data_IF_103042810328
#
_entry.id   IF_103042810328
#
_cell.length_a   1.000
_cell.length_b   1.000
_cell.length_c   1.000
_cell.angle_alpha   90.00
_cell.angle_beta   90.00
_cell.angle_gamma   90.00
#
_symmetry.space_group_name_H-M   'P 1'
#
loop_
_entity.id
_entity.type
_entity.pdbx_description
1 polymer ?
#
# COMPACT_ATOMS: atom_id res chain seq x y z
N UNK A 1 -6.61 5.35 29.76
CA UNK A 1 -7.00 6.50 28.09
C UNK A 1 -5.94 6.88 27.77
N UNK A 2 -4.51 7.77 28.05
CA UNK A 2 -3.37 8.26 27.49
C UNK A 2 -2.44 7.10 27.17
N UNK A 3 -2.69 6.26 27.53
CA UNK A 3 -1.49 5.08 26.75
C UNK A 3 -2.06 4.53 25.57
N UNK A 4 -3.40 4.07 25.66
CA UNK A 4 -4.13 3.44 24.53
C UNK A 4 -4.26 4.35 23.56
N UNK A 5 -4.38 5.56 23.64
CA UNK A 5 -4.17 6.47 22.26
C UNK A 5 -3.01 6.69 21.60
N UNK A 6 -1.93 6.45 22.74
CA UNK A 6 -0.79 6.70 22.20
C UNK A 6 -0.01 5.28 21.64
N UNK A 7 -0.46 4.19 22.20
CA UNK A 7 -0.21 2.70 21.11
C UNK A 7 -0.64 3.22 19.81
N UNK A 8 -1.99 3.61 19.81
CA UNK A 8 -3.23 3.26 18.56
C UNK A 8 -2.18 4.47 17.21
N UNK A 9 -1.70 5.65 17.50
CA UNK A 9 -0.68 6.55 17.24
C UNK A 9 0.32 6.14 16.45
N UNK A 10 1.17 5.42 17.85
CA UNK A 10 2.36 4.83 17.09
C UNK A 10 1.88 3.52 16.34
N UNK A 11 1.14 2.87 16.16
CA UNK A 11 0.58 1.78 15.41
C UNK A 11 0.65 2.34 14.15
N UNK A 12 -0.75 3.47 14.00
CA UNK A 12 -0.58 3.90 12.67
C UNK A 12 0.66 4.84 12.31
N UNK A 13 1.00 5.31 12.82
CA UNK A 13 2.59 5.63 12.50
C UNK A 13 3.73 5.01 11.89
N UNK A 14 3.51 3.74 12.93
CA UNK A 14 4.63 2.60 12.27
C UNK A 14 3.95 2.02 11.22
N UNK A 15 2.68 1.29 11.15
CA UNK A 15 2.35 1.05 9.88
C UNK A 15 1.98 1.44 8.61
N UNK A 16 2.24 3.12 8.60
CA UNK A 16 2.57 4.00 6.94
C UNK A 16 3.86 3.75 7.44
N UNK A 17 5.02 3.55 8.50
CA UNK A 17 6.55 3.93 8.22
C UNK A 17 6.71 2.54 7.82
N UNK A 18 6.17 1.32 8.41
CA UNK A 18 6.84 -0.16 8.29
C UNK A 18 7.15 -0.52 6.48
N UNK A 19 6.18 -0.04 5.80
CA UNK A 19 6.30 -0.49 4.56
C UNK A 19 6.83 0.71 3.35
N UNK A 20 7.70 1.11 4.34
CA UNK A 20 8.51 2.16 3.50
C UNK A 20 9.85 1.59 3.88
N UNK A 21 10.11 0.57 3.47
CA UNK A 21 11.52 0.02 3.54
C UNK A 21 12.48 0.46 2.66
N UNK A 22 13.12 1.41 3.16
CA UNK A 22 14.18 2.25 1.76
C UNK A 22 15.46 1.01 1.64
N UNK A 23 15.30 -0.07 0.68
CA UNK A 23 16.10 -1.01 0.48
C UNK A 23 17.49 0.23 0.03
N UNK A 24 18.08 0.36 0.91
CA UNK A 24 19.28 0.51 0.83
C UNK A 24 20.61 -0.56 0.51
N UNK A 25 20.01 -1.36 -0.92
CA UNK A 25 20.76 -1.77 -1.43
C UNK A 25 21.08 -0.95 -2.70
N UNK A 26 22.94 -0.77 -2.87
CA UNK A 26 23.94 0.05 -3.76
C UNK A 26 22.38 -0.27 -4.92
N UNK A 27 22.90 0.85 -5.29
CA UNK A 27 22.34 1.29 -6.94
C UNK A 27 22.23 -0.01 -7.94
N UNK A 28 21.73 -1.02 -7.90
CA UNK A 28 22.24 -1.83 -8.91
C UNK A 28 22.10 -1.54 -10.33
N UNK A 29 22.64 -1.55 -11.80
CA UNK A 29 22.48 -1.47 -12.62
C UNK A 29 22.73 -2.45 -13.73
N UNK A 30 21.70 -2.42 -14.81
CA UNK A 30 21.54 -3.34 -15.46
C UNK A 30 22.57 -3.51 -16.73
N UNK A 31 22.74 -4.97 -16.19
CA UNK A 31 23.75 -5.93 -16.94
C UNK A 31 23.86 -5.95 -18.20
N UNK A 32 25.24 -6.31 -19.15
CA UNK A 32 24.95 -5.73 -20.88
C UNK A 32 24.46 -6.42 -21.18
N UNK A 33 24.36 -8.13 -20.39
CA UNK A 33 23.66 -9.06 -21.28
C UNK A 33 21.89 -9.20 -21.10
N UNK A 34 21.29 -7.88 -20.15
CA UNK A 34 20.04 -7.73 -20.40
C UNK A 34 19.21 -7.55 -21.56
N UNK A 35 18.42 -7.68 -22.06
CA UNK A 35 17.73 -7.60 -23.07
C UNK A 35 16.85 -6.47 -22.07
N UNK A 36 16.91 -5.01 -22.80
CA UNK A 36 15.23 -4.09 -23.09
C UNK A 36 14.70 -4.44 -23.64
N UNK A 37 13.07 -4.56 -23.20
CA UNK A 37 12.04 -4.78 -23.51
C UNK A 37 11.12 -3.31 -23.34
N UNK A 38 9.44 -3.30 -23.13
CA UNK A 38 8.91 -2.35 -23.63
C UNK A 38 9.26 -1.76 -22.18
N UNK A 39 9.22 0.17 -22.70
CA UNK A 39 9.30 1.53 -21.93
C UNK A 39 8.33 2.13 -22.24
N UNK A 40 8.22 2.44 -21.17
CA UNK A 40 7.31 3.78 -20.80
C UNK A 40 7.35 4.24 -19.90
N UNK A 41 7.19 5.85 -19.60
CA UNK A 41 7.34 6.95 -18.81
C UNK A 41 8.85 7.13 -18.16
N UNK A 42 9.61 6.19 -19.05
CA UNK A 42 11.11 6.63 -18.08
C UNK A 42 11.49 5.29 -17.73
N UNK A 43 10.79 4.23 -17.74
CA UNK A 43 11.18 2.78 -17.57
C UNK A 43 10.89 1.71 -18.30
N UNK A 44 11.91 1.26 -18.22
CA UNK A 44 12.10 -0.31 -19.53
C UNK A 44 11.53 -1.61 -18.34
N UNK A 45 11.07 -2.41 -19.03
CA UNK A 45 11.07 -3.94 -18.82
C UNK A 45 12.62 -4.44 -19.08
N UNK A 46 13.25 -4.58 -18.14
CA UNK A 46 14.76 -5.39 -18.71
C UNK A 46 14.38 -7.03 -18.19
N UNK A 47 14.96 -7.79 -18.81
CA UNK A 47 15.07 -9.48 -18.81
C UNK A 47 16.96 -9.95 -19.12
N UNK A 48 16.48 -10.98 -17.99
CA UNK A 48 18.02 -11.70 -18.03
C UNK A 48 18.07 -13.07 -18.53
N UNK A 49 17.16 -12.93 -20.07
CA UNK A 49 16.38 -14.16 -20.46
C UNK A 49 15.52 -15.04 -19.85
N UNK A 50 15.43 -15.58 -18.64
CA UNK A 50 14.58 -16.27 -18.24
C UNK A 50 13.49 -15.34 -17.06
N UNK A 51 13.78 -14.43 -16.59
CA UNK A 51 12.89 -13.54 -15.71
C UNK A 51 12.83 -12.15 -16.16
N UNK A 52 12.10 -11.34 -15.99
CA UNK A 52 11.69 -9.80 -16.49
C UNK A 52 11.82 -9.10 -15.05
N UNK A 53 12.15 -7.59 -15.01
CA UNK A 53 12.69 -6.94 -13.77
C UNK A 53 12.14 -5.39 -14.15
N UNK A 54 12.32 -4.49 -13.74
CA UNK A 54 11.85 -2.84 -14.38
C UNK A 54 13.33 -1.96 -13.90
N UNK A 55 13.85 -1.31 -15.12
CA UNK A 55 14.58 -0.49 -14.56
C UNK A 55 14.05 1.28 -15.15
N UNK A 56 15.09 2.17 -14.61
CA UNK A 56 14.47 3.62 -14.80
C UNK A 56 15.59 3.54 -16.06
N UNK A 57 15.48 5.05 -16.68
CA UNK A 57 15.83 5.50 -18.01
C UNK A 57 17.51 5.75 -17.94
N UNK A 58 17.69 5.69 -16.70
CA UNK A 58 19.36 5.86 -16.57
C UNK A 58 20.36 4.24 -15.81
N UNK A 59 19.13 3.47 -16.50
CA UNK A 59 19.83 1.73 -16.41
C UNK A 59 20.04 1.10 -14.81
N UNK A 60 18.80 2.15 -13.86
CA UNK A 60 18.89 1.61 -12.29
C UNK A 60 17.95 0.38 -12.17
N UNK A 61 18.34 -0.54 -11.85
CA UNK A 61 17.11 -1.52 -11.50
C UNK A 61 16.67 -1.03 -10.35
N UNK A 62 15.54 -0.92 -10.67
CA UNK A 62 14.27 -0.90 -9.40
C UNK A 62 13.62 -2.32 -9.24
N UNK A 63 13.44 -3.03 -9.80
CA UNK A 63 13.00 -3.98 -9.67
C UNK A 63 13.86 -5.65 -10.34
N UNK A 64 14.69 -6.19 -9.30
CA UNK A 64 15.30 -7.34 -9.60
C UNK A 64 14.42 -8.17 -10.83
N UNK A 65 14.71 -9.29 -11.81
CA UNK A 65 14.69 -10.04 -12.60
C UNK A 65 14.44 -11.20 -11.52
N UNK A 66 13.05 -10.79 -11.52
CA UNK A 66 12.05 -11.98 -10.69
C UNK A 66 10.59 -12.93 -11.35
N UNK A 67 10.33 -11.75 -12.10
CA UNK A 67 9.00 -12.14 -13.26
C UNK A 67 9.09 -13.08 -13.93
N UNK A 68 7.94 -13.90 -14.33
CA UNK A 68 8.14 -15.00 -15.26
C UNK A 68 7.44 -14.43 -16.51
N UNK A 69 7.02 -13.29 -16.59
CA UNK A 69 6.45 -12.02 -17.38
C UNK A 69 5.99 -10.88 -16.68
N UNK A 70 6.41 -10.04 -16.95
CA UNK A 70 6.30 -8.40 -17.16
C UNK A 70 5.81 -7.68 -17.72
N UNK A 71 4.39 -6.50 -17.42
CA UNK A 71 4.50 -5.93 -18.40
C UNK A 71 3.19 -4.53 -17.69
N UNK A 72 3.24 -3.63 -18.58
CA UNK A 72 2.73 -2.15 -18.18
C UNK A 72 1.17 -2.82 -18.28
N UNK A 73 0.85 -2.52 -17.77
CA UNK A 73 -1.01 -2.50 -17.31
C UNK A 73 -1.50 -0.65 -17.50
N UNK A 74 -0.92 0.04 -16.91
CA UNK A 74 -0.68 1.90 -17.08
C UNK A 74 0.62 2.57 -17.01
N UNK A 75 1.31 3.59 -17.29
CA UNK A 75 2.03 4.52 -16.41
C UNK A 75 3.05 4.33 -15.91
N UNK A 76 2.11 3.56 -14.77
CA UNK A 76 2.50 3.33 -13.16
C UNK A 76 2.56 2.38 -12.61
N UNK A 77 1.84 1.55 -13.43
CA UNK A 77 1.22 0.00 -12.57
C UNK A 77 1.51 -0.68 -13.80
N UNK A 78 2.43 -2.25 -13.02
CA UNK A 78 2.60 -3.66 -14.07
C UNK A 78 2.28 -4.56 -13.43
N UNK A 79 2.28 -5.07 -14.37
CA UNK A 79 1.52 -6.65 -13.50
C UNK A 79 2.50 -7.88 -13.93
N UNK A 80 3.15 -8.42 -12.60
CA UNK A 80 4.28 -9.47 -12.45
C UNK A 80 3.86 -10.75 -12.50
N UNK A 81 4.13 -11.49 -12.97
CA UNK A 81 3.04 -13.04 -12.62
C UNK A 81 4.62 -13.66 -12.09
N UNK A 82 4.69 -14.26 -11.33
CA UNK A 82 5.04 -15.07 -9.99
C UNK A 82 4.80 -16.59 -9.79
N UNK A 83 5.15 -17.70 -10.06
CA UNK A 83 4.74 -19.10 -9.28
C UNK A 83 3.84 -19.48 -9.23
N UNK A 84 2.08 -18.58 -9.03
CA UNK A 84 1.02 -19.35 -9.67
C UNK A 84 0.12 -18.07 -9.48
N UNK A 85 0.71 -16.76 -9.48
CA UNK A 85 -0.43 -15.54 -9.61
C UNK A 85 0.06 -14.17 -10.13
N UNK A 86 -0.38 -13.15 -10.06
CA UNK A 86 -0.09 -12.22 -10.79
C UNK A 86 -0.27 -10.88 -9.69
N UNK A 87 1.00 -10.13 -9.28
CA UNK A 87 1.38 -9.25 -8.58
C UNK A 87 1.29 -8.28 -9.15
N UNK A 88 0.21 -7.11 -8.86
CA UNK A 88 0.50 -5.69 -9.60
C UNK A 88 1.22 -5.03 -8.35
N UNK A 89 2.04 -4.25 -9.30
CA UNK A 89 3.25 -3.44 -8.54
C UNK A 89 3.74 -2.02 -9.17
N UNK A 90 3.64 -1.15 -8.73
CA UNK A 90 4.40 0.50 -8.97
C UNK A 90 5.33 0.58 -9.62
N UNK A 91 5.74 1.24 -10.02
CA UNK A 91 7.30 1.56 -10.79
C UNK A 91 8.57 1.78 -9.61
N UNK A 92 8.12 1.90 -8.47
CA UNK A 92 9.26 1.40 -7.53
C UNK A 92 9.16 0.39 -6.76
N UNK A 93 8.76 -0.46 -7.75
CA UNK A 93 8.63 -2.51 -7.44
C UNK A 93 7.49 -2.60 -5.92
N UNK A 94 6.74 -1.78 -5.56
CA UNK A 94 5.95 -1.64 -4.31
C UNK A 94 5.04 -2.94 -5.17
N UNK A 95 4.48 -4.20 -4.56
CA UNK A 95 3.10 -4.32 -4.38
C UNK A 95 2.26 -3.87 -4.02
N UNK A 96 1.06 -3.81 -4.71
CA UNK A 96 -0.17 -2.85 -4.18
C UNK A 96 -1.19 -3.89 -3.82
N UNK A 97 -1.38 -5.09 -4.99
CA UNK A 97 -2.15 -6.02 -4.84
C UNK A 97 -1.74 -7.30 -5.44
N UNK A 98 -2.30 -8.42 -5.03
CA UNK A 98 -1.90 -9.94 -5.53
C UNK A 98 -3.25 -10.51 -5.99
N UNK A 99 -3.72 -11.53 -7.08
CA UNK A 99 -4.45 -12.11 -7.94
C UNK A 99 -4.15 -13.45 -8.03
N UNK A 100 -4.59 -14.84 -8.22
CA UNK A 100 -4.39 -15.49 -9.06
C UNK A 100 -4.59 -15.45 -10.25
N UNK A 101 -3.94 -16.26 -11.20
CA UNK A 101 -4.37 -16.96 -12.34
C UNK A 101 -3.66 -17.39 -13.18
N UNK A 102 -3.34 -17.21 -14.61
CA UNK A 102 -2.46 -18.24 -15.97
C UNK A 102 -1.73 -16.50 -15.93
N UNK A 103 -0.45 -17.54 -16.34
CA UNK A 103 0.99 -16.84 -17.41
C UNK A 103 0.36 -16.29 -18.47
N UNK A 104 -0.48 -16.75 -19.14
CA UNK A 104 -1.25 -16.30 -20.31
C UNK A 104 -2.09 -15.19 -19.94
N UNK A 105 -2.85 -14.92 -19.04
CA UNK A 105 -3.55 -13.69 -18.84
C UNK A 105 -3.58 -12.85 -19.49
N UNK A 106 -4.39 -11.91 -20.64
CA UNK A 106 -4.33 -10.47 -20.87
C UNK A 106 -4.24 -9.57 -20.21
N UNK A 107 -3.77 -8.82 -20.42
CA UNK A 107 -3.04 -7.38 -20.24
C UNK A 107 -4.50 -6.30 -19.61
N UNK A 108 -5.39 -6.58 -20.67
CA UNK A 108 -7.18 -5.47 -20.15
C UNK A 108 -7.95 -6.26 -19.12
N UNK A 109 -7.62 -7.62 -19.40
CA UNK A 109 -8.49 -8.30 -18.21
C UNK A 109 -8.05 -8.34 -16.74
N UNK A 110 -6.16 -8.25 -16.44
CA UNK A 110 -5.78 -7.57 -15.33
C UNK A 110 -5.73 -6.57 -14.74
N UNK A 111 -6.14 -5.84 -15.49
CA UNK A 111 -6.41 -4.01 -15.60
C UNK A 111 -7.93 -4.06 -14.81
N UNK A 112 -8.61 -4.74 -15.32
CA UNK A 112 -9.82 -4.94 -14.80
C UNK A 112 -10.12 -5.81 -13.54
N UNK A 113 -9.02 -6.59 -13.18
CA UNK A 113 -9.05 -7.24 -12.14
C UNK A 113 -8.46 -6.16 -10.97
N UNK A 114 -7.00 -5.98 -11.39
CA UNK A 114 -6.89 -4.69 -10.34
C UNK A 114 -7.25 -3.06 -10.17
N UNK A 115 -8.23 -2.92 -10.98
CA UNK A 115 -9.55 -2.02 -10.72
C UNK A 115 -10.41 -2.46 -9.68
N UNK A 116 -10.59 -3.47 -9.35
CA UNK A 116 -11.99 -4.25 -8.85
C UNK A 116 -10.94 -4.43 -7.52
N UNK A 117 -9.92 -4.70 -6.85
CA UNK A 117 -9.21 -4.60 -5.80
C UNK A 117 -8.85 -3.73 -5.39
N UNK A 118 -8.28 -2.41 -6.47
CA UNK A 118 -8.38 -1.52 -5.95
C UNK A 118 -9.72 -0.54 -5.05
N UNK A 119 -10.33 -0.62 -5.54
CA UNK A 119 -11.67 -0.47 -5.42
C UNK A 119 -12.20 -1.48 -3.92
N UNK A 120 -12.21 -2.44 -4.05
CA UNK A 120 -12.44 -3.08 -2.72
C UNK A 120 -11.02 -2.69 -1.32
N UNK A 121 -10.21 -2.30 -1.83
CA UNK A 121 -8.97 -1.87 -0.81
C UNK A 121 -9.41 -0.52 0.06
N UNK A 122 -9.79 0.71 -1.23
CA UNK A 122 -10.33 1.81 -1.32
C UNK A 122 -11.45 2.34 0.06
N UNK A 123 -12.70 1.27 -0.08
CA UNK A 123 -13.98 0.68 0.40
C UNK A 123 -13.55 0.33 1.91
N UNK A 124 -12.24 -0.74 1.78
CA UNK A 124 -11.76 -1.04 3.07
C UNK A 124 -11.46 -0.02 4.34
N UNK A 125 -10.28 0.78 3.66
CA UNK A 125 -9.69 2.30 4.16
C UNK A 125 -10.87 2.73 4.40
N UNK A 126 -11.70 3.28 3.81
CA UNK A 126 -12.84 4.38 4.31
C UNK A 126 -13.15 3.66 5.34
N UNK A 127 -13.87 2.32 5.58
CA UNK A 127 -14.55 1.92 6.69
C UNK A 127 -13.73 2.45 7.92
N UNK A 128 -12.14 2.31 8.11
CA UNK A 128 -11.44 1.72 8.63
C UNK A 128 -11.21 3.69 9.62
N UNK A 129 -10.84 4.31 8.63
CA UNK A 129 -11.11 5.83 8.02
C UNK A 129 -12.21 6.65 9.09
N UNK A 130 -13.34 6.03 9.00
CA UNK A 130 -14.73 6.23 9.64
C UNK A 130 -15.03 6.00 10.99
N UNK A 131 -14.54 5.17 11.26
CA UNK A 131 -14.18 4.01 12.72
C UNK A 131 -13.64 4.90 13.33
N UNK A 132 -12.14 5.33 12.89
CA UNK A 132 -11.16 6.40 13.24
C UNK A 132 -11.28 7.93 13.99
N UNK A 133 -12.58 8.23 12.81
CA UNK A 133 -12.92 9.33 13.43
C UNK A 133 -13.72 9.68 14.24
N UNK A 134 -14.92 8.18 14.49
CA UNK A 134 -15.89 7.78 15.16
C UNK A 134 -15.24 7.36 16.55
N UNK A 135 -14.07 6.72 16.66
CA UNK A 135 -13.19 6.91 17.82
C UNK A 135 -12.50 7.97 18.38
N UNK A 136 -12.05 8.98 17.58
CA UNK A 136 -11.22 10.47 18.02
C UNK A 136 -12.75 11.13 18.70
N UNK A 137 -13.92 11.06 17.93
CA UNK A 137 -15.05 11.83 18.96
C UNK A 137 -15.48 10.93 20.09
N UNK A 138 -15.11 9.37 20.18
CA UNK A 138 -15.83 9.05 21.49
C UNK A 138 -14.47 9.52 22.76
N UNK A 139 -13.71 9.27 22.10
CA UNK A 139 -12.35 9.88 23.33
C UNK A 139 -12.52 11.03 23.77
N UNK A 140 -13.29 11.90 22.55
CA UNK A 140 -13.25 13.51 23.19
C UNK A 140 -14.55 14.00 24.41
N UNK A 141 -14.78 12.86 24.90
CA UNK A 141 -16.37 12.83 25.66
C UNK A 141 -15.99 12.65 26.95
N UNK A 142 -16.51 13.48 28.27
CA UNK A 142 -16.07 13.85 29.13
C UNK A 142 -16.40 12.38 29.82
N UNK A 143 -17.36 12.03 29.48
CA UNK A 143 -18.25 10.11 30.48
C UNK A 143 -18.10 9.28 29.56
N UNK A 144 -16.81 9.52 28.47
CA UNK A 144 -17.15 8.19 27.50
C UNK A 144 -16.42 6.93 28.68
N UNK A 145 -17.15 5.86 28.53
CA UNK A 145 -16.95 3.99 28.76
C UNK A 145 -15.25 4.05 28.54
N UNK A 146 -14.78 3.42 29.67
CA UNK A 146 -13.31 3.02 29.11
C UNK A 146 -13.30 1.80 28.43
N UNK A 147 -14.55 0.97 28.59
CA UNK A 147 -14.89 -0.31 27.80
C UNK A 147 -14.81 -0.05 26.46
N UNK A 148 -16.01 0.49 26.18
CA UNK A 148 -16.49 1.53 25.01
C UNK A 148 -14.84 1.67 24.06
N UNK A 149 -14.49 2.51 24.65
CA UNK A 149 -13.40 2.85 24.27
C UNK A 149 -12.00 1.47 24.04
N UNK A 150 -11.88 1.29 24.46
CA UNK A 150 -10.99 -0.26 24.29
C UNK A 150 -11.34 -1.07 23.55
N UNK A 151 -12.79 -1.34 22.81
CA UNK A 151 -13.58 -1.89 22.23
C UNK A 151 -13.46 -1.64 20.94
N UNK A 152 -13.61 -0.35 20.90
CA UNK A 152 -13.51 0.39 19.48
C UNK A 152 -12.06 0.41 19.28
N UNK A 153 -11.01 0.54 19.69
CA UNK A 153 -9.86 0.62 19.47
C UNK A 153 -9.13 -1.10 18.86
N UNK A 154 -9.56 -2.38 20.01
CA UNK A 154 -9.31 -3.32 19.18
C UNK A 154 -10.21 -3.93 17.83
N UNK A 155 -11.17 -3.52 17.68
CA UNK A 155 -11.71 -2.90 16.53
C UNK A 155 -11.06 -2.86 15.34
N UNK A 156 -10.87 -1.43 15.61
CA UNK A 156 -10.27 -0.65 14.46
C UNK A 156 -8.15 -1.41 13.96
N UNK A 157 -7.92 -1.95 15.05
CA UNK A 157 -6.66 -2.34 15.19
C UNK A 157 -6.96 -4.00 14.32
N UNK A 158 -7.61 -4.52 15.00
CA UNK A 158 -8.06 -5.94 13.86
C UNK A 158 -8.35 -5.87 12.08
N UNK A 159 -9.47 -4.75 11.96
CA UNK A 159 -9.25 -4.26 10.85
C UNK A 159 -8.27 -4.02 10.13
N UNK A 160 -7.51 -3.00 10.61
CA UNK A 160 -5.88 -2.57 10.24
C UNK A 160 -5.30 -3.52 9.52
N UNK A 161 -4.95 -5.01 10.76
CA UNK A 161 -4.22 -5.79 10.60
C UNK A 161 -4.61 -6.59 9.16
N UNK A 162 -6.07 -6.86 8.97
CA UNK A 162 -6.60 -7.75 8.35
C UNK A 162 -6.59 -6.84 6.87
N UNK A 163 -6.44 -5.59 6.83
CA UNK A 163 -6.58 -4.62 5.45
C UNK A 163 -5.27 -4.52 4.91
N UNK A 164 -4.99 -4.83 3.25
CA UNK A 164 -4.33 -4.63 2.35
C UNK A 164 -4.51 -3.34 2.09
N UNK A 165 -3.06 -3.10 1.26
CA UNK A 165 -2.97 -1.85 0.16
C UNK A 165 -2.33 -0.54 1.18
N UNK A 166 -2.76 0.64 0.45
CA UNK A 166 -2.27 1.43 1.38
C UNK A 166 -3.17 3.07 0.95
N UNK A 167 -3.36 3.50 1.93
CA UNK A 167 -4.35 4.44 1.97
C UNK A 167 -3.98 5.69 1.23
N UNK A 168 -5.06 6.07 0.55
CA UNK A 168 -4.79 7.15 -0.10
C UNK A 168 -4.54 8.45 0.29
N UNK A 169 -3.82 10.02 -0.08
CA UNK A 169 -3.74 10.94 0.74
C UNK A 169 -5.07 11.21 1.48
N UNK A 170 -5.85 11.47 0.31
CA UNK A 170 -7.35 12.28 1.00
C UNK A 170 -7.73 11.23 2.32
N UNK A 171 -7.66 10.02 2.47
CA UNK A 171 -7.99 9.10 4.17
C UNK A 171 -7.02 9.72 4.91
N UNK A 172 -5.62 9.41 4.60
CA UNK A 172 -4.78 9.87 5.42
C UNK A 172 -5.20 11.54 6.38
N UNK A 173 -5.77 12.51 5.33
CA UNK A 173 -5.85 13.74 5.68
C UNK A 173 -6.75 13.77 6.34
N UNK A 174 -7.86 12.68 6.31
CA UNK A 174 -9.27 12.93 7.07
C UNK A 174 -8.39 12.18 8.79
N UNK A 175 -7.78 10.91 8.92
CA UNK A 175 -6.99 10.68 9.94
C UNK A 175 -6.80 11.76 10.91
N UNK A 176 -6.13 12.83 9.86
CA UNK A 176 -5.11 13.45 10.46
C UNK A 176 -6.30 15.34 10.89
N UNK A 177 -6.85 15.36 10.32
CA UNK A 177 -8.10 16.20 10.86
C UNK A 177 -8.90 16.14 12.25
N UNK A 178 -9.32 14.44 11.82
CA UNK A 178 -9.66 13.86 12.95
C UNK A 178 -8.85 13.70 14.42
N UNK A 179 -7.90 13.81 14.28
CA UNK A 179 -6.20 13.86 15.13
C UNK A 179 -6.73 15.07 15.98
N UNK A 180 -6.62 16.20 15.20
CA UNK A 180 -6.20 17.61 15.19
C UNK A 180 -7.39 17.88 16.29
N UNK A 181 -8.64 17.66 16.09
CA UNK A 181 -9.68 18.16 16.58
C UNK A 181 -9.75 17.38 18.17
N UNK A 182 -9.66 16.06 17.83
CA UNK A 182 -9.37 15.38 19.32
C UNK A 182 -8.16 16.57 20.09
N UNK A 183 -7.04 16.70 19.71
CA UNK A 183 -5.93 17.20 20.30
C UNK A 183 -6.61 18.71 20.98
N UNK A 184 -7.24 19.24 20.01
CA UNK A 184 -8.17 20.88 20.83
C UNK A 184 -8.86 20.82 21.31
N UNK A 185 -9.96 19.62 21.61
CA UNK A 185 -10.97 19.50 22.61
C UNK A 185 -10.07 18.93 23.76
N UNK A 186 -9.43 18.23 24.02
CA UNK A 186 -8.88 17.81 24.87
C UNK A 186 -7.97 18.62 25.51
N UNK A 187 -7.67 19.71 24.93
CA UNK A 187 -6.50 20.82 25.44
C UNK A 187 -7.97 22.02 26.25
N UNK A 188 -9.20 21.99 25.77
CA UNK A 188 -9.93 22.68 26.07
C UNK A 188 -10.95 22.58 27.60
N UNK A 189 -10.59 20.83 27.60
CA UNK A 189 -10.71 20.31 29.00
C UNK A 189 -9.97 20.22 30.65
#
# INVERSE_FOLDING_TARGET
MAAILKYLLTAMSLAALYRCGTNDRGIEKVHEDWMSEDCMNGYCIVSDSLLAGLADSQGNVLVPPTYGRLFFLTGDILAGYESSGWTFINTNGRALAETGGNIDDEPDSLLAEYQKLRKMQDLAWDRIVAGYESFCEACSEPDADASDIQMMSDSLMREMSMTEGVMSPQQRRRIEVALDRYRERRRAL
#
